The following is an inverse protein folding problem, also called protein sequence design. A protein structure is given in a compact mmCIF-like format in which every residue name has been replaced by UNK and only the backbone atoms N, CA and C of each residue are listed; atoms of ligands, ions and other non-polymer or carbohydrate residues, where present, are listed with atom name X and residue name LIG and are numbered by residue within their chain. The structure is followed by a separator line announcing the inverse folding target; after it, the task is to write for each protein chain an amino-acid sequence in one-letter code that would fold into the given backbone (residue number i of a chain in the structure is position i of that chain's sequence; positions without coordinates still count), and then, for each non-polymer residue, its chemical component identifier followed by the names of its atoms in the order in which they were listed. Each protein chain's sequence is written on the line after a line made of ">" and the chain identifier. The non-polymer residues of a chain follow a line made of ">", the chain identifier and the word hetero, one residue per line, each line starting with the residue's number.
data_IF_278684814071
#
_entry.id   IF_278684814071
#
_cell.length_a   1.000
_cell.length_b   1.000
_cell.length_c   1.000
_cell.angle_alpha   90.00
_cell.angle_beta   90.00
_cell.angle_gamma   90.00
#
_symmetry.space_group_name_H-M   'P 1'
#
loop_
_entity.id
_entity.type
_entity.pdbx_description
1 polymer ?
#
# COMPACT_ATOMS: atom_id res chain seq x y z
N UNK A 1 -41.81 -68.54 29.02
CA UNK A 1 -41.32 -68.46 29.62
C UNK A 1 -40.89 -70.05 29.14
N UNK A 2 -39.54 -70.45 29.61
CA UNK A 2 -38.23 -70.31 29.94
C UNK A 2 -37.09 -69.87 29.42
N UNK A 3 -36.26 -69.19 29.52
CA UNK A 3 -35.05 -68.80 30.88
C UNK A 3 -33.66 -68.31 30.23
N UNK A 4 -33.82 -66.74 30.82
CA UNK A 4 -32.40 -66.28 30.68
C UNK A 4 -31.16 -67.36 31.04
N UNK A 5 -30.06 -66.52 30.15
CA UNK A 5 -28.26 -66.91 30.77
C UNK A 5 -27.61 -65.75 30.54
N UNK A 6 -26.90 -65.38 31.56
CA UNK A 6 -26.33 -64.27 31.23
C UNK A 6 -25.00 -64.37 31.89
N UNK A 7 -24.16 -63.72 31.20
CA UNK A 7 -22.35 -63.76 31.75
C UNK A 7 -21.38 -64.00 31.23
N UNK A 8 -19.62 -64.00 31.24
CA UNK A 8 -19.38 -62.84 31.03
C UNK A 8 -17.71 -62.82 30.04
N UNK A 9 -17.91 -62.04 29.56
CA UNK A 9 -16.00 -62.19 29.64
C UNK A 9 -15.33 -60.16 29.19
N UNK A 10 -14.80 -59.74 29.86
CA UNK A 10 -13.98 -58.78 30.39
C UNK A 10 -12.47 -59.15 29.46
N UNK A 11 -12.13 -58.21 28.15
CA UNK A 11 -10.75 -57.39 28.31
C UNK A 11 -10.63 -56.72 27.12
N UNK A 12 -9.66 -55.39 27.21
CA UNK A 12 -9.10 -55.17 26.09
C UNK A 12 -9.55 -53.36 26.38
N UNK A 13 -8.57 -53.07 27.02
CA UNK A 13 -8.33 -51.40 27.60
C UNK A 13 -7.26 -51.49 25.71
N UNK A 14 -7.42 -50.48 25.08
CA UNK A 14 -6.70 -50.33 24.19
C UNK A 14 -6.46 -48.48 24.28
N UNK A 15 -5.28 -48.47 25.05
CA UNK A 15 -4.64 -47.33 24.68
C UNK A 15 -3.93 -46.96 23.45
N UNK A 16 -4.69 -45.65 22.73
CA UNK A 16 -4.14 -45.49 21.48
C UNK A 16 -4.02 -44.25 21.41
N UNK A 17 -3.27 -42.80 22.04
CA UNK A 17 -1.84 -42.34 21.46
C UNK A 17 -2.10 -41.55 20.55
N UNK A 18 -2.39 -40.11 20.79
CA UNK A 18 -1.63 -39.05 20.73
C UNK A 18 -2.21 -38.14 19.21
N UNK A 19 -3.58 -37.36 19.38
CA UNK A 19 -3.53 -36.87 18.32
C UNK A 19 -2.89 -35.59 18.19
N UNK A 20 -1.85 -35.60 17.66
CA UNK A 20 -1.01 -34.73 17.50
C UNK A 20 -1.44 -33.45 16.58
N UNK A 21 -2.29 -32.40 17.36
CA UNK A 21 -2.81 -30.80 16.53
C UNK A 21 -1.34 -30.48 15.37
N UNK A 22 -1.20 -30.64 14.61
CA UNK A 22 -0.43 -30.07 13.32
C UNK A 22 -1.15 -28.67 13.91
N UNK A 23 -0.53 -27.79 14.97
CA UNK A 23 -1.35 -26.45 14.97
C UNK A 23 -0.14 -25.70 13.69
N UNK A 24 -1.43 -25.83 12.52
CA UNK A 24 -1.04 -24.84 11.18
C UNK A 24 -0.54 -23.17 11.92
N UNK A 25 0.23 -23.16 12.06
CA UNK A 25 0.51 -21.96 12.72
C UNK A 25 0.12 -20.49 11.22
N UNK A 26 -0.82 -19.97 11.21
CA UNK A 26 -1.17 -18.82 11.09
C UNK A 26 -0.79 -17.92 11.13
N UNK A 27 0.45 -17.19 10.10
CA UNK A 27 1.48 -16.51 10.15
C UNK A 27 0.10 -15.21 10.95
N UNK A 28 0.52 -14.74 11.90
CA UNK A 28 -0.11 -13.50 12.82
C UNK A 28 -0.14 -12.01 12.04
N UNK A 29 -1.10 -11.68 11.61
CA UNK A 29 -1.44 -10.59 10.76
C UNK A 29 -1.36 -9.81 11.74
N UNK A 30 -0.58 -8.73 12.39
CA UNK A 30 -0.52 -7.96 13.24
C UNK A 30 -1.35 -6.62 12.54
N UNK A 31 -2.53 -6.30 13.48
CA UNK A 31 -3.39 -5.41 13.21
C UNK A 31 -2.66 -4.55 13.12
N UNK A 32 -2.38 -3.80 11.81
CA UNK A 32 -2.08 -2.43 11.45
C UNK A 32 -2.91 -1.39 12.26
N UNK A 33 -3.02 -0.52 13.04
CA UNK A 33 -3.79 1.05 13.35
C UNK A 33 -4.47 0.97 12.31
N UNK A 34 -5.83 1.33 12.28
CA UNK A 34 -6.73 2.08 10.75
C UNK A 34 -6.66 3.69 11.72
N UNK A 35 -6.22 3.87 10.49
CA UNK A 35 -6.39 5.67 10.25
C UNK A 35 -7.69 5.89 10.68
N UNK A 36 -8.27 6.97 11.47
CA UNK A 36 -9.81 7.60 11.88
C UNK A 36 -9.59 8.84 11.19
N UNK A 37 -8.50 9.27 10.35
CA UNK A 37 -8.55 10.72 9.48
C UNK A 37 -10.25 10.18 8.37
N UNK A 38 -10.59 11.14 8.36
CA UNK A 38 -11.21 11.39 6.90
C UNK A 38 -10.73 10.97 5.43
N UNK A 39 -9.44 11.13 5.51
CA UNK A 39 -8.23 10.52 4.16
C UNK A 39 -7.21 10.26 4.42
N UNK A 40 -6.80 9.44 4.30
CA UNK A 40 -5.33 8.94 4.23
C UNK A 40 -4.67 8.18 3.03
N UNK A 41 -3.30 8.35 3.23
CA UNK A 41 -2.73 7.67 1.59
C UNK A 41 -1.49 7.30 2.65
N UNK A 42 -0.82 6.24 2.18
CA UNK A 42 0.53 5.62 2.24
C UNK A 42 1.03 5.33 0.95
N UNK A 43 2.37 5.55 0.22
CA UNK A 43 2.57 5.44 -1.14
C UNK A 43 3.16 3.81 -1.39
N UNK A 44 4.20 3.41 -0.40
CA UNK A 44 4.59 2.51 -0.24
C UNK A 44 4.94 1.87 0.93
N UNK A 45 4.51 0.44 1.57
CA UNK A 45 4.40 -0.24 2.30
C UNK A 45 5.47 -1.70 2.37
N UNK A 46 6.60 -1.64 2.92
CA UNK A 46 7.46 -3.10 2.53
C UNK A 46 7.44 -3.97 4.08
N UNK A 47 7.62 -4.99 3.80
CA UNK A 47 7.60 -5.96 5.01
C UNK A 47 8.79 -7.01 4.45
N UNK A 48 10.28 -6.95 5.20
CA UNK A 48 10.85 -7.96 4.16
C UNK A 48 10.94 -9.34 5.71
N UNK A 49 10.99 -10.29 5.41
CA UNK A 49 11.56 -11.54 6.84
C UNK A 49 12.79 -11.37 6.43
N UNK A 50 13.36 -11.73 7.63
CA UNK A 50 14.23 -12.28 7.92
C UNK A 50 14.98 -14.00 7.47
N UNK A 51 16.34 -14.08 6.76
CA UNK A 51 15.76 -15.48 5.65
C UNK A 51 17.72 -15.16 6.07
N UNK A 52 18.46 -16.21 7.10
CA UNK A 52 19.14 -16.50 7.28
C UNK A 52 20.18 -17.05 6.07
N UNK A 53 19.70 -18.04 4.99
CA UNK A 53 20.20 -18.65 3.46
C UNK A 53 20.39 -17.23 2.49
N UNK A 54 19.94 -16.03 2.62
CA UNK A 54 19.92 -14.97 1.67
C UNK A 54 20.78 -14.09 2.50
N UNK A 55 21.08 -13.85 3.46
CA UNK A 55 21.68 -12.88 4.34
C UNK A 55 21.09 -11.53 4.64
N UNK A 56 19.37 -12.25 4.90
CA UNK A 56 18.38 -10.87 4.56
C UNK A 56 18.09 -10.34 6.42
N UNK A 57 18.13 -9.39 6.74
CA UNK A 57 17.55 -9.24 8.20
C UNK A 57 15.86 -8.81 7.82
N UNK A 58 15.52 -8.64 9.02
CA UNK A 58 13.94 -8.15 9.41
C UNK A 58 13.87 -6.86 8.85
N UNK A 59 13.03 -6.38 8.41
CA UNK A 59 12.55 -5.02 7.67
C UNK A 59 11.11 -4.93 7.72
N UNK A 60 10.71 -3.50 8.23
CA UNK A 60 9.39 -3.26 7.87
C UNK A 60 9.12 -1.55 7.78
N UNK A 61 8.89 -0.88 7.07
CA UNK A 61 8.65 0.71 6.99
C UNK A 61 7.89 1.07 5.84
N UNK A 62 7.44 2.77 5.84
CA UNK A 62 6.45 2.93 5.06
C UNK A 62 7.17 4.02 4.32
N UNK A 63 6.96 4.70 3.03
CA UNK A 63 7.24 5.88 2.21
C UNK A 63 5.76 6.71 1.84
N UNK A 64 6.03 7.77 1.52
CA UNK A 64 5.11 8.69 0.91
C UNK A 64 3.76 8.44 1.86
N UNK A 65 3.72 9.45 2.91
CA UNK A 65 2.30 8.99 4.10
C UNK A 65 2.03 10.67 4.01
N UNK A 66 0.40 10.44 3.74
CA UNK A 66 -0.34 12.04 3.80
C UNK A 66 -1.43 11.59 4.70
N UNK A 67 -2.10 12.49 5.73
CA UNK A 67 -3.18 12.12 6.25
C UNK A 67 -4.10 13.75 6.74
N UNK A 68 -4.95 13.11 6.26
CA UNK A 68 -6.32 14.84 6.36
C UNK A 68 -7.05 14.82 7.44
N UNK A 69 -6.80 15.09 8.59
CA UNK A 69 -7.18 14.60 10.16
C UNK A 69 -8.21 14.99 10.36
N UNK A 70 -9.46 15.99 9.42
CA UNK A 70 -10.25 16.75 10.01
C UNK A 70 -10.58 17.92 8.74
N UNK A 71 -11.94 18.30 8.98
CA UNK A 71 -12.16 19.36 7.80
C UNK A 71 -11.72 20.18 7.54
N UNK A 72 -11.43 20.71 6.07
CA UNK A 72 -10.95 21.47 5.28
C UNK A 72 -9.17 21.13 5.54
N UNK A 73 -8.58 20.19 5.53
CA UNK A 73 -7.66 20.41 5.58
C UNK A 73 -7.27 19.50 4.22
N UNK A 74 -5.78 19.59 3.57
CA UNK A 74 -5.30 19.26 2.75
C UNK A 74 -3.71 18.67 3.19
N UNK A 75 -3.41 17.59 2.49
CA UNK A 75 -1.77 16.82 2.95
C UNK A 75 -1.56 16.48 1.18
N UNK A 76 -0.31 17.12 1.14
CA UNK A 76 1.06 16.82 -0.16
C UNK A 76 1.88 15.57 0.40
N UNK A 77 1.79 15.14 1.57
CA UNK A 77 2.49 13.53 1.70
C UNK A 77 3.76 14.21 1.91
N UNK A 78 3.98 13.53 3.20
CA UNK A 78 5.50 13.44 3.82
C UNK A 78 6.12 12.25 3.12
N UNK A 79 7.42 12.86 2.18
CA UNK A 79 8.30 11.81 2.14
C UNK A 79 9.74 12.15 2.50
N UNK A 80 9.80 12.24 3.82
CA UNK A 80 10.79 11.71 4.49
C UNK A 80 10.60 10.58 4.96
N UNK A 81 12.04 9.80 4.84
CA UNK A 81 12.87 8.69 5.17
C UNK A 81 13.02 8.54 6.64
N UNK A 82 12.06 7.96 7.77
CA UNK A 82 12.50 7.81 9.19
C UNK A 82 12.67 6.35 9.04
N UNK A 83 11.83 5.58 8.44
CA UNK A 83 12.09 4.10 8.48
C UNK A 83 13.56 3.50 7.58
N UNK A 84 13.99 4.26 6.82
CA UNK A 84 15.29 3.95 6.01
C UNK A 84 15.04 3.53 4.12
N UNK A 85 13.38 3.05 4.22
CA UNK A 85 12.96 3.16 2.95
C UNK A 85 14.03 3.40 1.83
N UNK A 86 14.66 4.04 1.10
CA UNK A 86 14.88 5.12 0.14
C UNK A 86 16.55 4.05 -0.14
N UNK A 87 17.03 3.19 1.02
CA UNK A 87 18.22 2.21 0.84
C UNK A 87 17.42 0.90 -0.19
N UNK A 88 16.15 0.97 0.02
CA UNK A 88 15.24 -0.10 -0.29
C UNK A 88 14.81 -0.01 -1.47
N UNK A 89 14.14 0.78 -1.57
CA UNK A 89 13.27 1.12 -2.84
C UNK A 89 14.02 2.26 -3.66
N UNK A 90 13.93 2.34 -4.86
CA UNK A 90 13.74 3.70 -5.62
C UNK A 90 12.39 3.91 -6.76
N UNK A 91 12.24 5.18 -6.87
CA UNK A 91 10.81 5.83 -7.44
C UNK A 91 11.43 7.08 -7.91
N UNK A 92 10.69 6.73 -9.41
CA UNK A 92 11.16 7.84 -10.34
C UNK A 92 9.90 8.74 -10.16
N UNK A 93 8.70 9.23 -10.03
CA UNK A 93 8.03 10.25 -9.94
C UNK A 93 6.92 9.44 -8.38
N UNK A 94 6.87 10.47 -7.80
CA UNK A 94 5.38 10.16 -6.75
C UNK A 94 4.72 11.10 -6.38
N UNK A 95 3.66 11.02 -5.72
CA UNK A 95 2.71 11.82 -5.60
C UNK A 95 1.79 11.28 -4.83
N UNK A 96 1.44 11.85 -3.27
CA UNK A 96 0.89 11.17 -2.05
C UNK A 96 -0.14 12.42 -1.39
N UNK A 97 -1.35 12.77 -2.01
CA UNK A 97 -2.50 13.35 -1.59
C UNK A 97 -3.42 13.05 -0.76
N UNK A 98 -4.18 14.36 -0.02
CA UNK A 98 -5.29 13.77 0.67
C UNK A 98 -5.87 15.10 1.12
N UNK A 99 -7.47 15.00 0.65
CA UNK A 99 -8.30 16.48 1.39
C UNK A 99 -9.72 15.79 1.77
N UNK A 100 -9.75 16.82 3.41
CA UNK A 100 -10.92 16.31 3.69
C UNK A 100 -11.90 17.26 3.28
N UNK A 101 -12.83 17.90 2.73
CA UNK A 101 -13.84 18.81 2.87
C UNK A 101 -15.09 18.27 2.71
N UNK A 102 -16.23 19.36 3.52
CA UNK A 102 -17.37 18.75 3.29
C UNK A 102 -18.30 18.36 2.18
N UNK A 103 -17.88 18.83 0.81
CA UNK A 103 -17.95 18.06 -0.31
C UNK A 103 -17.56 16.86 -0.51
N UNK A 104 -16.46 16.58 -0.35
CA UNK A 104 -15.71 15.20 -0.73
C UNK A 104 -14.13 15.05 0.18
N UNK A 105 -14.03 13.80 0.97
CA UNK A 105 -13.06 13.10 1.11
C UNK A 105 -12.19 12.14 0.27
N UNK A 106 -10.89 12.96 0.14
CA UNK A 106 -10.25 11.92 -0.72
C UNK A 106 -9.05 11.63 -0.71
N UNK A 107 -8.33 10.43 -1.02
CA UNK A 107 -6.81 10.19 -1.03
C UNK A 107 -6.50 9.80 -2.30
N UNK A 108 -5.24 9.82 -2.56
CA UNK A 108 -4.39 9.60 -3.57
C UNK A 108 -3.12 9.03 -3.80
N UNK A 109 -2.53 8.15 -4.27
CA UNK A 109 -0.89 7.70 -4.18
C UNK A 109 -0.71 7.35 -5.41
N UNK A 110 0.03 8.09 -6.22
CA UNK A 110 0.55 7.12 -7.41
C UNK A 110 2.39 7.40 -7.67
N UNK A 111 2.66 6.30 -8.26
CA UNK A 111 4.37 6.29 -8.93
C UNK A 111 4.36 5.66 -10.38
N UNK A 112 5.72 6.07 -10.56
CA UNK A 112 6.09 5.08 -11.55
C UNK A 112 7.81 4.64 -11.35
N UNK A 113 7.95 3.72 -12.13
CA UNK A 113 9.16 2.84 -12.04
C UNK A 113 9.47 2.62 -10.97
N UNK A 114 8.97 2.24 -9.51
CA UNK A 114 9.36 1.23 -8.61
C UNK A 114 10.05 0.45 -8.84
N UNK A 115 11.45 0.44 -7.87
CA UNK A 115 12.35 -0.81 -7.59
C UNK A 115 12.19 -0.96 -6.49
N UNK A 116 11.97 -2.07 -6.00
CA UNK A 116 12.38 -2.56 -4.57
C UNK A 116 13.68 -3.91 -4.85
N UNK A 117 14.28 -3.20 -3.90
CA UNK A 117 15.99 -4.13 -3.47
C UNK A 117 15.37 -5.43 -2.45
N UNK A 118 16.13 -6.42 -2.90
CA UNK A 118 16.19 -7.25 -1.83
C UNK A 118 18.01 -7.56 -1.41
N UNK A 119 18.10 -7.47 -0.38
CA UNK A 119 19.68 -6.93 -0.08
C UNK A 119 20.18 -5.65 -0.33
N UNK A 120 20.86 -6.09 -1.59
CA UNK A 120 21.60 -5.50 -2.89
C UNK A 120 21.11 -5.22 -4.08
N UNK A 121 20.24 -6.13 -4.78
CA UNK A 121 20.05 -6.34 -5.52
C UNK A 121 18.69 -5.88 -6.37
N UNK A 122 18.31 -5.49 -7.21
CA UNK A 122 16.69 -5.22 -7.80
C UNK A 122 16.07 -6.84 -7.63
N UNK A 123 14.91 -6.64 -7.33
CA UNK A 123 14.31 -8.00 -6.95
C UNK A 123 12.74 -7.72 -7.34
N UNK A 124 11.96 -6.75 -7.30
CA UNK A 124 10.85 -6.04 -7.40
C UNK A 124 10.57 -5.03 -8.27
N UNK A 125 10.09 -5.15 -9.78
CA UNK A 125 9.82 -3.96 -10.16
C UNK A 125 8.21 -3.38 -10.72
N UNK A 126 7.55 -2.30 -10.25
CA UNK A 126 6.42 -1.74 -11.00
C UNK A 126 6.58 -0.47 -11.98
N UNK A 127 6.15 -0.44 -12.92
CA UNK A 127 5.88 0.46 -14.11
C UNK A 127 5.56 1.82 -13.73
N UNK A 128 4.45 1.53 -13.17
CA UNK A 128 3.13 2.35 -12.54
C UNK A 128 2.44 2.29 -12.20
N UNK A 129 1.84 2.85 -10.76
CA UNK A 129 0.40 2.60 -10.25
C UNK A 129 -0.07 3.77 -9.80
N UNK A 130 -1.20 4.20 -10.12
CA UNK A 130 -2.67 4.97 -9.35
C UNK A 130 -3.38 4.64 -8.51
N UNK A 131 -3.14 4.66 -7.62
CA UNK A 131 -4.38 4.41 -6.76
C UNK A 131 -5.28 5.60 -6.30
N UNK A 132 -6.83 5.81 -5.95
CA UNK A 132 -7.23 6.51 -5.73
C UNK A 132 -8.64 6.15 -4.65
N UNK A 133 -8.88 6.88 -3.64
CA UNK A 133 -10.34 6.73 -2.73
C UNK A 133 -10.99 7.78 -2.77
N UNK A 134 -12.33 7.71 -2.85
CA UNK A 134 -12.91 9.18 -2.65
C UNK A 134 -14.18 8.44 -1.91
N UNK A 135 -14.63 9.42 -0.89
CA UNK A 135 -15.90 9.31 -0.05
C UNK A 135 -16.90 10.90 0.13
N UNK A 136 -17.99 10.96 -0.70
CA UNK A 136 -18.84 11.90 -0.44
C UNK A 136 -19.82 12.42 0.64
N UNK A 137 -19.86 12.98 1.46
CA UNK A 137 -20.54 12.96 2.79
C UNK A 137 -21.86 13.24 2.47
N UNK A 138 -22.52 13.64 3.55
CA UNK A 138 -24.24 13.56 3.70
C UNK A 138 -24.27 15.09 3.67
N UNK A 139 -25.28 15.64 3.16
CA UNK A 139 -26.74 15.03 2.57
C UNK A 139 -26.34 14.21 1.19
N UNK A 140 -25.38 14.65 0.61
CA UNK A 140 -25.45 14.45 -0.86
C UNK A 140 -25.52 13.19 -0.88
N UNK A 141 -24.45 12.34 0.04
CA UNK A 141 -23.90 11.08 -0.10
C UNK A 141 -24.25 10.19 1.00
N UNK A 142 -23.65 9.33 1.68
CA UNK A 142 -22.91 9.08 1.23
C UNK A 142 -22.83 8.16 -0.13
N UNK A 143 -21.36 8.49 -0.84
CA UNK A 143 -21.09 7.81 -2.41
C UNK A 143 -19.41 7.68 -2.21
N UNK A 144 -19.08 6.25 -2.18
CA UNK A 144 -17.74 6.06 -2.13
C UNK A 144 -17.46 5.25 -3.30
N UNK A 145 -15.93 5.71 -3.95
CA UNK A 145 -15.34 5.23 -5.70
C UNK A 145 -14.03 5.00 -4.80
N UNK A 146 -13.64 3.71 -5.10
CA UNK A 146 -11.79 3.30 -5.45
C UNK A 146 -11.48 3.15 -6.33
N UNK A 147 -10.31 2.54 -6.30
CA UNK A 147 -9.51 2.16 -7.37
C UNK A 147 -8.37 1.88 -7.70
N UNK A 148 -7.82 1.01 -7.73
CA UNK A 148 -6.22 0.73 -8.37
C UNK A 148 -5.80 0.57 -9.72
N UNK A 149 -4.97 1.08 -10.31
CA UNK A 149 -4.58 1.20 -11.40
C UNK A 149 -3.14 1.11 -11.73
N UNK A 150 -2.44 -0.46 -12.07
CA UNK A 150 -1.37 -0.70 -12.66
C UNK A 150 -1.25 -0.85 -14.25
N UNK A 151 -0.16 -0.43 -15.08
CA UNK A 151 -0.46 -0.95 -15.92
C UNK A 151 -0.06 -2.33 -16.29
N UNK A 152 -1.01 -2.98 -16.88
CA UNK A 152 -1.84 -4.46 -16.23
C UNK A 152 -0.52 -5.41 -16.99
N UNK A 153 0.59 -5.21 -16.93
CA UNK A 153 1.46 -6.08 -17.45
C UNK A 153 3.20 -5.51 -17.23
N UNK A 154 3.30 -5.27 -16.10
CA UNK A 154 4.45 -3.92 -15.46
C UNK A 154 5.02 -4.01 -14.02
N UNK A 155 4.51 -5.79 -14.08
CA UNK A 155 5.13 -5.98 -12.34
C UNK A 155 6.05 -7.31 -12.65
N UNK A 156 7.42 -6.77 -12.43
CA UNK A 156 8.02 -8.08 -12.55
C UNK A 156 9.03 -8.40 -11.20
N UNK A 157 9.23 -9.43 -11.21
CA UNK A 157 10.10 -9.95 -9.80
C UNK A 157 11.07 -10.57 -10.95
N UNK A 158 12.53 -10.15 -10.61
CA UNK A 158 13.49 -11.08 -11.07
C UNK A 158 13.65 -11.12 -12.27
N UNK A 159 12.92 -10.18 -13.22
CA UNK A 159 12.59 -9.59 -14.75
C UNK A 159 11.85 -10.53 -15.36
N UNK A 160 10.65 -11.53 -14.44
CA UNK A 160 9.80 -12.45 -15.36
C UNK A 160 8.40 -11.24 -14.51
N UNK A 161 7.72 -11.47 -16.32
CA UNK A 161 6.45 -10.53 -15.70
C UNK A 161 5.51 -11.28 -14.38
N UNK A 162 4.71 -10.91 -13.98
CA UNK A 162 3.72 -11.41 -12.89
C UNK A 162 2.45 -10.53 -13.07
N UNK A 163 1.40 -11.38 -13.12
CA UNK A 163 0.05 -10.81 -12.96
C UNK A 163 -0.92 -11.05 -12.03
N UNK A 164 -1.88 -10.29 -11.83
CA UNK A 164 -2.57 -10.75 -10.55
C UNK A 164 -2.99 -12.39 -10.14
N UNK A 165 -3.36 -12.30 -9.04
CA UNK A 165 -3.36 -13.48 -8.48
C UNK A 165 -1.65 -14.16 -8.55
N UNK A 166 -1.99 -16.04 -8.79
CA UNK A 166 -1.05 -16.54 -7.98
C UNK A 166 0.32 -16.86 -9.27
N UNK A 167 1.79 -16.71 -9.06
CA UNK A 167 2.66 -16.50 -10.20
C UNK A 167 3.41 -17.55 -9.35
N UNK A 168 4.02 -18.61 -9.46
CA UNK A 168 5.24 -19.46 -9.50
C UNK A 168 6.71 -19.29 -10.72
N UNK A 169 7.10 -18.85 -10.09
CA UNK A 169 8.85 -18.38 -10.58
C UNK A 169 10.10 -19.17 -10.43
N UNK A 170 10.32 -20.43 -11.49
CA UNK A 170 12.03 -20.68 -10.84
C UNK A 170 13.09 -20.20 -10.96
N UNK A 171 13.48 -19.81 -9.69
CA UNK A 171 14.81 -19.34 -9.50
C UNK A 171 15.60 -19.98 -9.11
N UNK A 172 17.16 -19.03 -9.02
CA UNK A 172 18.29 -20.19 -8.66
C UNK A 172 19.14 -18.41 -7.84
N UNK A 173 19.67 -19.21 -6.39
CA UNK A 173 20.56 -18.71 -5.87
C UNK A 173 21.65 -17.40 -6.64
N UNK A 174 21.41 -17.55 -7.76
CA UNK A 174 22.76 -16.42 -7.92
C UNK A 174 21.67 -15.24 -8.31
N UNK A 175 20.25 -15.54 -8.70
CA UNK A 175 19.44 -14.40 -9.13
C UNK A 175 19.11 -13.87 -7.74
N UNK A 176 19.04 -14.51 -6.71
CA UNK A 176 18.82 -13.57 -5.39
C UNK A 176 19.82 -13.31 -4.40
N UNK A 177 21.21 -13.63 -5.33
CA UNK A 177 22.53 -13.04 -5.02
C UNK A 177 23.00 -14.17 -3.79
N UNK A 178 22.56 -15.52 -3.11
CA UNK A 178 23.32 -16.52 -2.90
C UNK A 178 24.03 -17.41 -3.52
N UNK A 179 25.25 -17.39 -3.40
CA UNK A 179 25.95 -18.97 -3.81
C UNK A 179 25.39 -19.84 -3.77
N UNK A 180 24.94 -20.54 -2.45
CA UNK A 180 24.96 -21.81 -2.09
C UNK A 180 23.56 -22.50 -2.10
N UNK A 181 22.97 -21.10 -2.87
CA UNK A 181 21.16 -21.47 -3.20
C UNK A 181 21.57 -22.02 -4.69
N UNK A 182 20.70 -23.52 -4.39
CA UNK A 182 20.26 -24.02 -6.28
C UNK A 182 19.32 -24.13 -6.65
N UNK A 183 18.60 -24.69 -7.37
CA UNK A 183 17.01 -24.07 -8.02
C UNK A 183 16.12 -24.31 -6.50
N UNK A 184 15.73 -23.33 -6.77
CA UNK A 184 14.52 -22.62 -6.05
C UNK A 184 13.19 -22.11 -6.70
N UNK A 185 12.33 -21.91 -5.71
CA UNK A 185 10.85 -21.44 -6.51
C UNK A 185 10.32 -20.25 -5.45
N UNK A 186 9.94 -19.23 -6.13
CA UNK A 186 9.42 -18.05 -5.61
C UNK A 186 7.77 -17.99 -6.03
N UNK A 187 6.83 -18.03 -5.16
CA UNK A 187 5.55 -17.97 -4.95
C UNK A 187 5.33 -16.11 -4.97
N UNK A 188 4.42 -15.16 -5.75
CA UNK A 188 4.23 -14.24 -5.77
C UNK A 188 2.85 -14.27 -6.09
N UNK A 189 1.83 -13.89 -5.24
CA UNK A 189 0.95 -13.57 -5.21
C UNK A 189 0.43 -12.01 -5.39
N UNK A 190 0.28 -11.49 -5.97
CA UNK A 190 -0.36 -10.03 -6.84
C UNK A 190 -2.13 -10.01 -6.54
N UNK A 191 -2.21 -8.52 -5.39
CA UNK A 191 -3.79 -9.04 -5.38
C UNK A 191 -4.48 -7.20 -4.73
N UNK A 192 -5.37 -7.19 -5.81
CA UNK A 192 -5.51 -5.49 -5.85
C UNK A 192 -6.64 -5.35 -5.12
N UNK A 193 -7.03 -4.33 -4.46
CA UNK A 193 -7.77 -4.20 -3.44
C UNK A 193 -8.89 -2.68 -4.07
N UNK A 194 -9.59 -2.79 -4.53
CA UNK A 194 -10.96 -1.85 -4.76
C UNK A 194 -12.33 -2.04 -4.23
N UNK A 195 -12.45 -0.90 -3.15
CA UNK A 195 -13.69 -1.07 -2.51
C UNK A 195 -14.27 0.09 -2.20
N UNK A 196 -14.92 1.32 -2.94
CA UNK A 196 -16.25 0.13 -3.83
C UNK A 196 -15.67 0.30 -5.30
N UNK A 197 -15.12 -0.86 -6.08
CA UNK A 197 -14.52 -0.83 -7.19
C UNK A 197 -15.54 0.54 -8.31
N UNK A 198 -17.04 0.28 -7.75
CA UNK A 198 -17.25 1.29 -8.54
C UNK A 198 -18.70 2.64 -7.94
N UNK A 199 -19.11 3.91 -7.97
CA UNK A 199 -19.72 4.24 -7.18
C UNK A 199 -20.83 3.52 -6.57
N UNK A 200 -20.83 3.92 -5.59
CA UNK A 200 -21.94 2.79 -4.37
C UNK A 200 -22.06 3.73 -3.53
N UNK A 201 -23.39 3.59 -2.73
CA UNK A 201 -23.38 4.19 -1.52
C UNK A 201 -23.38 3.28 -0.28
N UNK A 202 -22.16 3.55 0.16
CA UNK A 202 -20.75 2.87 1.02
C UNK A 202 -20.75 4.01 1.89
N UNK A 203 -20.51 4.22 2.88
CA UNK A 203 -19.34 5.46 4.08
C UNK A 203 -17.96 5.36 3.89
N UNK A 204 -17.29 4.55 3.02
CA UNK A 204 -16.01 4.34 2.77
C UNK A 204 -15.46 3.75 1.39
N UNK A 205 -14.44 3.99 1.04
CA UNK A 205 -13.63 3.86 -0.10
C UNK A 205 -12.44 3.51 0.26
N UNK A 206 -11.99 2.45 -0.13
CA UNK A 206 -10.22 2.14 0.24
C UNK A 206 -10.08 1.47 -1.17
N UNK A 207 -8.83 1.80 -1.61
CA UNK A 207 -8.19 1.02 -2.92
C UNK A 207 -6.09 0.65 -2.55
N UNK A 208 -5.77 -0.55 -2.80
CA UNK A 208 -4.40 -0.46 -3.27
C UNK A 208 -4.41 -1.69 -3.90
N UNK A 209 -2.78 -2.18 -3.66
CA UNK A 209 -1.81 -3.34 -4.40
C UNK A 209 -1.06 -3.84 -3.68
N UNK A 210 -1.86 -5.53 -2.98
CA UNK A 210 -0.53 -6.08 -2.47
C UNK A 210 0.35 -7.13 -3.16
N UNK A 211 1.25 -7.16 -2.99
CA UNK A 211 2.15 -8.25 -3.52
C UNK A 211 2.86 -8.75 -2.46
N UNK A 212 2.77 -10.39 -1.97
CA UNK A 212 3.14 -11.23 -1.17
C UNK A 212 4.16 -11.87 -1.89
N UNK A 213 5.26 -11.99 -1.49
CA UNK A 213 6.37 -13.13 -1.95
C UNK A 213 6.64 -14.30 -1.12
N UNK A 214 6.48 -15.43 -1.10
CA UNK A 214 7.07 -16.87 -0.67
C UNK A 214 8.00 -17.14 -1.55
N UNK A 215 9.29 -17.85 -0.41
CA UNK A 215 9.92 -18.63 -1.31
C UNK A 215 10.08 -19.99 -0.71
N UNK A 216 10.67 -20.97 -1.34
CA UNK A 216 10.82 -22.10 -0.96
C UNK A 216 12.59 -22.99 -1.59
N UNK A 217 12.99 -22.27 -0.86
CA UNK A 217 14.75 -22.58 -1.04
C UNK A 217 15.30 -23.78 -0.78
N UNK A 218 16.48 -24.18 -1.58
CA UNK A 218 17.30 -25.15 -1.90
C UNK A 218 18.66 -25.06 -1.92
N UNK A 219 19.63 -25.90 -1.17
CA UNK A 219 20.72 -25.67 -1.47
C UNK A 219 21.27 -26.49 -2.71
N UNK A 220 22.66 -26.51 -3.15
CA UNK A 220 23.13 -26.88 -4.13
C UNK A 220 22.23 -28.64 -4.75
N UNK A 221 22.35 -29.26 -3.06
CA UNK A 221 22.25 -30.59 -3.22
C UNK A 221 20.82 -31.18 -3.22
N UNK A 222 20.12 -30.19 -4.01
CA UNK A 222 18.27 -30.28 -3.33
C UNK A 222 17.35 -30.28 -2.11
N UNK A 223 18.23 -30.08 -1.02
CA UNK A 223 17.56 -30.30 0.67
C UNK A 223 17.26 -28.38 0.53
N UNK A 224 16.15 -28.40 0.69
CA UNK A 224 15.24 -27.37 1.64
C UNK A 224 16.17 -26.45 3.13
N UNK A 225 16.39 -25.68 2.75
CA UNK A 225 16.83 -24.71 3.72
C UNK A 225 16.45 -23.05 4.30
N UNK A 226 15.31 -23.09 3.31
CA UNK A 226 14.02 -22.16 3.84
C UNK A 226 12.55 -22.43 3.15
N UNK A 227 11.35 -22.68 4.14
CA UNK A 227 10.46 -22.45 3.35
C UNK A 227 9.27 -21.41 3.75
N UNK A 228 9.33 -20.08 3.14
CA UNK A 228 8.13 -19.01 3.80
C UNK A 228 8.26 -18.00 3.11
N UNK A 229 7.41 -16.74 4.11
CA UNK A 229 7.32 -15.58 3.33
C UNK A 229 8.87 -15.00 3.40
N UNK A 230 8.93 -14.31 2.24
CA UNK A 230 10.51 -13.39 1.98
C UNK A 230 10.20 -12.19 1.56
N UNK A 231 9.15 -11.36 1.43
CA UNK A 231 8.75 -10.31 1.33
C UNK A 231 7.13 -9.73 0.87
N UNK A 232 6.66 -9.12 1.26
CA UNK A 232 5.22 -8.18 1.43
C UNK A 232 5.72 -6.85 1.17
N UNK A 233 4.70 -6.49 -0.09
CA UNK A 233 4.90 -4.88 0.04
C UNK A 233 3.00 -4.63 -0.56
N UNK A 234 3.12 -3.43 -0.47
CA UNK A 234 1.29 -3.03 -0.31
C UNK A 234 1.93 -1.46 -0.79
N UNK A 235 1.65 -1.29 -2.06
CA UNK A 235 1.37 -0.11 -3.00
C UNK A 235 0.30 0.67 -2.98
N UNK A 236 0.25 1.98 -2.58
CA UNK A 236 -0.89 3.41 -3.06
C UNK A 236 -1.78 3.00 -2.46
N UNK A 237 -1.70 2.47 -0.79
CA UNK A 237 -3.08 2.69 0.28
C UNK A 237 -3.89 3.82 0.33
N UNK A 238 -5.11 3.59 -0.05
CA UNK A 238 -5.53 5.13 -0.19
C UNK A 238 -7.08 4.56 0.66
N UNK A 239 -7.24 5.73 1.24
CA UNK A 239 -8.68 5.18 2.11
C UNK A 239 -9.19 6.87 2.28
N UNK A 240 -10.79 6.50 2.26
CA UNK A 240 -11.14 8.08 2.68
C UNK A 240 -12.88 7.34 3.43
N UNK A 241 -13.05 8.27 4.32
CA UNK A 241 -15.02 8.01 5.10
C UNK A 241 -15.26 9.21 4.49
N UNK A 242 -16.96 8.81 4.50
CA UNK A 242 -17.67 10.14 4.29
C UNK A 242 -17.97 10.58 5.60
N UNK A 243 -17.61 10.12 6.69
CA UNK A 243 -17.98 10.50 7.68
C UNK A 243 -16.63 10.29 8.72
N UNK A 244 -16.15 11.08 9.84
CA UNK A 244 -14.71 11.10 10.58
C UNK A 244 -15.00 9.67 11.68
N UNK A 245 -13.98 8.72 11.70
CA UNK A 245 -14.22 7.69 12.83
C UNK A 245 -13.72 8.10 13.80
N UNK A 246 -14.49 7.52 14.98
CA UNK A 246 -14.03 7.50 15.83
C UNK A 246 -12.33 7.29 16.09
N UNK A 247 -11.72 7.51 17.37
CA UNK A 247 -10.33 6.93 17.16
C UNK A 247 -10.49 5.69 17.68
N UNK A 248 -9.59 4.83 17.00
CA UNK A 248 -9.40 3.29 17.07
C UNK A 248 -8.75 3.24 18.81
N UNK A 249 -9.16 3.25 19.93
CA UNK A 249 -8.16 3.47 20.90
C UNK A 249 -8.19 1.75 21.16
N UNK A 250 -6.52 1.10 20.60
CA UNK A 250 -6.78 -0.68 20.51
C UNK A 250 -6.04 -0.21 22.38
N UNK A 251 -6.62 -1.15 23.01
CA UNK A 251 -6.17 -1.45 24.17
C UNK A 251 -4.95 -2.18 24.07
N UNK A 252 -3.07 -1.46 24.78
CA UNK A 252 -2.70 -1.89 24.82
C UNK A 252 -2.75 -3.02 26.05
N UNK A 253 -2.82 -4.35 25.78
CA UNK A 253 -2.52 -5.41 26.77
C UNK A 253 -0.94 -5.54 27.26
N UNK A 254 -0.68 -4.97 28.07
CA UNK A 254 0.64 -4.86 29.19
C UNK A 254 0.89 -6.13 29.56
N UNK A 255 1.31 -7.16 28.91
CA UNK A 255 1.61 -8.30 29.68
C UNK A 255 3.11 -7.78 30.29
N UNK A 256 3.03 -7.57 31.96
CA UNK A 256 3.94 -7.06 32.45
C UNK A 256 4.26 -8.60 33.32
N UNK A 257 5.32 -9.36 32.64
CA UNK A 257 6.05 -10.25 32.87
C UNK A 257 6.67 -10.04 34.62
N UNK A 258 5.85 -10.04 35.80
CA UNK A 258 6.79 -10.02 37.00
C UNK A 258 7.50 -11.19 37.31
N UNK A 259 9.12 -10.70 36.72
CA UNK A 259 10.15 -11.53 37.36
C UNK A 259 10.44 -11.24 38.75
N UNK A 260 10.22 -12.69 39.82
CA UNK A 260 10.66 -12.74 40.93
C UNK A 260 11.55 -13.05 40.71
N UNK A 261 12.57 -12.17 41.82
CA UNK A 261 14.03 -12.37 42.23
C UNK A 261 13.67 -11.56 44.15
N UNK A 262 13.78 -12.85 44.49
CA UNK A 262 13.74 -12.78 46.02
C UNK A 262 15.14 -12.57 46.09
N UNK A 263 15.47 -11.27 46.96
CA UNK A 263 16.78 -11.32 47.98
C UNK A 263 15.85 -10.74 49.65
N UNK A 264 16.62 -11.55 50.16
CA UNK A 264 16.52 -11.40 51.65
C UNK A 264 17.47 -10.87 52.05
N UNK A 265 17.18 -9.66 52.94
CA UNK A 265 17.65 -8.97 54.40
C UNK A 265 18.87 -8.80 54.33
N UNK A 266 19.48 -7.62 54.61
CA UNK A 266 20.25 -7.76 56.14
C UNK A 266 20.53 -6.17 56.40
N UNK A 267 20.21 -5.46 58.10
CA UNK A 267 20.22 -4.27 58.70
C UNK A 267 21.43 -3.78 58.45
N UNK A 268 21.21 -2.39 58.94
CA UNK A 268 21.20 -1.45 60.05
C UNK A 268 21.12 -0.05 60.06
N UNK A 269 21.25 0.74 61.28
CA UNK A 269 20.50 2.22 60.88
C UNK A 269 21.24 3.56 61.19
N UNK A 270 21.02 4.86 60.98
CA UNK A 270 20.97 5.78 61.57
C UNK A 270 20.57 6.86 61.14
N UNK A 271 19.07 7.59 61.62
CA UNK A 271 19.12 9.08 61.93
C UNK A 271 19.21 10.08 60.79
N UNK A 272 19.21 11.17 61.45
CA UNK A 272 17.54 12.27 61.49
C UNK A 272 17.69 13.32 61.32
N UNK A 273 16.33 13.42 61.27
CA UNK A 273 15.94 15.57 61.09
C UNK A 273 15.04 15.81 59.80
N UNK A 274 13.52 15.72 59.83
CA UNK A 274 12.61 16.84 60.11
C UNK A 274 12.84 18.13 59.53
N UNK A 275 11.66 18.58 58.42
CA UNK A 275 10.42 19.44 58.55
C UNK A 275 10.15 19.55 57.34
N UNK A 276 8.30 19.61 57.75
CA UNK A 276 7.59 19.77 56.59
C UNK A 276 7.85 21.86 56.26
N UNK A 277 7.87 22.00 55.29
CA UNK A 277 6.81 23.39 54.53
C UNK A 277 6.36 23.38 53.25
N UNK A 278 5.00 23.87 53.01
CA UNK A 278 4.10 23.97 52.01
C UNK A 278 4.09 24.85 50.98
N UNK A 279 3.69 24.23 49.78
CA UNK A 279 2.84 25.40 49.10
C UNK A 279 4.09 26.25 47.83
N UNK A 280 3.53 25.60 46.46
CA UNK A 280 2.74 26.54 45.41
C UNK A 280 3.59 26.31 43.79
N UNK A 281 2.60 26.00 43.72
CA UNK A 281 2.82 26.04 41.65
C UNK A 281 3.38 27.41 41.26
N UNK A 282 3.57 27.32 39.85
CA UNK A 282 4.12 28.41 39.24
C UNK A 282 4.60 27.80 37.73
N UNK A 283 3.54 27.91 36.62
CA UNK A 283 4.22 27.37 35.48
C UNK A 283 4.57 28.47 34.83
N UNK A 284 6.11 28.05 34.16
CA UNK A 284 6.54 28.87 33.24
C UNK A 284 6.24 29.56 31.85
N UNK A 285 5.32 30.22 31.72
CA UNK A 285 5.36 30.46 30.54
C UNK A 285 5.98 31.38 29.60
N UNK A 286 7.04 31.01 28.99
CA UNK A 286 8.38 31.21 27.82
C UNK A 286 7.52 32.07 26.68
N UNK A 287 7.37 33.30 26.48
CA UNK A 287 7.20 34.05 25.70
C UNK A 287 8.49 34.91 25.50
N UNK A 288 8.76 34.58 24.27
CA UNK A 288 9.83 35.57 23.76
C UNK A 288 9.61 36.34 22.70
N UNK A 289 9.47 37.95 23.24
CA UNK A 289 9.40 39.03 22.26
C UNK A 289 10.32 39.70 22.45
N UNK A 290 11.22 40.02 21.35
CA UNK A 290 12.09 41.41 21.21
C UNK A 290 12.55 41.72 20.07
N UNK A 291 12.03 42.02 18.66
CA UNK A 291 13.02 43.61 18.00
C UNK A 291 14.10 43.05 17.05
N UNK A 292 14.17 43.24 16.01
CA UNK A 292 14.88 43.98 14.69
C UNK A 292 15.24 45.25 15.23
N UNK A 293 16.29 45.92 14.33
CA UNK A 293 16.12 45.88 13.05
C UNK A 293 17.52 46.01 12.17
N UNK A 294 17.57 45.46 11.27
CA UNK A 294 18.10 46.41 10.10
C UNK A 294 18.26 45.73 8.33
N UNK A 295 17.56 46.42 8.01
CA UNK A 295 17.65 45.99 6.37
C UNK A 295 18.72 45.81 5.76
N UNK A 296 19.00 44.99 4.53
CA UNK A 296 19.62 45.11 3.11
C UNK A 296 18.77 44.76 2.36
N UNK A 297 18.38 45.62 1.38
CA UNK A 297 18.18 45.42 0.32
C UNK A 297 19.10 45.02 -0.61
N UNK A 298 18.47 43.53 -1.37
CA UNK A 298 19.66 43.06 -2.40
C UNK A 298 18.53 42.82 -3.65
N UNK A 299 18.58 43.50 -4.86
CA UNK A 299 17.59 43.82 -5.86
C UNK A 299 18.53 42.28 -6.98
N UNK A 300 17.36 41.34 -7.11
CA UNK A 300 18.08 39.87 -8.13
C UNK A 300 17.66 40.91 -9.62
N UNK A 301 19.29 41.02 -10.04
CA UNK A 301 19.39 40.71 -11.48
C UNK A 301 18.40 39.91 -12.06
N UNK A 302 17.79 40.22 -13.65
CA UNK A 302 17.36 39.40 -14.02
C UNK A 302 18.03 38.95 -14.95
N UNK A 303 18.44 38.12 -15.32
CA UNK A 303 19.75 37.71 -16.79
C UNK A 303 19.02 36.76 -17.65
N UNK A 304 18.55 37.32 -18.86
CA UNK A 304 18.63 36.81 -19.92
C UNK A 304 19.25 36.40 -20.78
N UNK A 305 19.58 34.79 -20.85
CA UNK A 305 20.46 34.02 -21.74
C UNK A 305 19.80 33.52 -22.84
N UNK A 306 20.02 33.70 -23.85
CA UNK A 306 19.62 33.37 -25.18
C UNK A 306 21.04 32.43 -25.58
N UNK A 307 20.78 31.58 -26.43
CA UNK A 307 21.26 31.03 -28.08
C UNK A 307 22.38 29.65 -27.67
N UNK A 308 21.77 28.47 -28.17
CA UNK A 308 22.55 27.77 -28.64
C UNK A 308 22.00 27.03 -29.26
N UNK A 309 22.05 27.15 -31.13
CA UNK A 309 23.27 26.78 -31.79
C UNK A 309 22.85 25.50 -32.43
N UNK A 310 22.60 25.41 -33.68
CA UNK A 310 22.43 24.23 -34.16
C UNK A 310 23.19 23.65 -35.08
N UNK A 311 23.26 22.27 -35.46
CA UNK A 311 24.23 21.79 -36.61
C UNK A 311 25.80 21.24 -36.07
N UNK A 312 25.92 20.18 -36.80
CA UNK A 312 26.38 19.84 -37.95
C UNK A 312 25.83 17.94 -38.22
N UNK A 313 25.34 18.29 -39.54
CA UNK A 313 25.36 17.14 -40.88
C UNK A 313 26.72 17.14 -41.33
N UNK A 314 27.03 16.61 -42.10
CA UNK A 314 27.83 15.74 -43.75
C UNK A 314 27.02 14.47 -43.97
N UNK A 315 26.46 14.81 -45.48
CA UNK A 315 26.28 13.41 -46.00
C UNK A 315 27.32 12.62 -46.47
N UNK A 316 27.66 11.76 -47.56
CA UNK A 316 26.48 11.16 -48.59
C UNK A 316 26.75 9.69 -49.47
N UNK A 317 26.94 9.17 -50.43
CA UNK A 317 26.24 9.00 -51.30
C UNK A 317 24.96 8.14 -51.72
N UNK A 318 24.25 7.89 -52.73
CA UNK A 318 23.86 6.85 -53.50
C UNK A 318 23.13 6.04 -53.46
N UNK A 319 21.89 5.20 -53.85
CA UNK A 319 21.32 5.52 -55.44
C UNK A 319 19.46 5.81 -55.35
N UNK A 320 18.90 5.66 -56.87
CA UNK A 320 17.50 6.20 -56.29
C UNK A 320 16.38 5.32 -57.04
N UNK A 321 15.64 5.26 -57.49
CA UNK A 321 14.04 5.79 -56.98
C UNK A 321 12.98 4.29 -57.61
N UNK A 322 11.64 4.52 -56.64
CA UNK A 322 10.67 4.28 -57.33
C UNK A 322 9.55 5.38 -56.66
N UNK A 323 8.71 6.01 -57.92
CA UNK A 323 7.73 6.93 -57.61
C UNK A 323 6.51 6.11 -57.13
N UNK A 324 5.27 7.11 -56.34
CA UNK A 324 4.06 6.57 -55.67
C UNK A 324 3.55 7.48 -54.80
N UNK A 325 2.84 8.76 -55.48
CA UNK A 325 2.62 10.33 -54.51
C UNK A 325 1.48 9.78 -53.98
N UNK A 326 1.01 10.91 -53.03
CA UNK A 326 -0.43 11.12 -52.25
C UNK A 326 -1.43 11.45 -52.89
N UNK A 327 -3.04 10.93 -52.26
CA UNK A 327 -3.55 11.90 -51.64
C UNK A 327 -3.76 11.84 -50.10
N UNK A 328 -3.93 13.06 -49.77
CA UNK A 328 -4.32 13.14 -48.10
C UNK A 328 -6.13 13.35 -47.82
N UNK A 329 -6.17 13.51 -46.91
CA UNK A 329 -7.71 13.91 -46.04
C UNK A 329 -8.08 12.80 -45.70
N UNK A 330 -8.26 12.87 -44.46
CA UNK A 330 -9.56 11.92 -43.41
C UNK A 330 -9.57 11.65 -42.08
N UNK A 331 -10.19 13.04 -41.27
CA UNK A 331 -10.17 12.73 -39.72
C UNK A 331 -10.93 11.42 -39.45
N UNK A 332 -11.08 10.58 -38.62
CA UNK A 332 -11.21 9.43 -38.08
C UNK A 332 -10.54 8.19 -37.55
N UNK A 333 -10.74 8.59 -36.11
CA UNK A 333 -10.04 7.04 -35.66
C UNK A 333 -10.21 6.82 -33.71
N UNK A 334 -11.58 6.94 -33.20
CA UNK A 334 -11.83 6.67 -31.83
C UNK A 334 -12.03 5.36 -32.03
N UNK A 335 -11.90 4.40 -31.24
CA UNK A 335 -12.39 3.24 -30.79
C UNK A 335 -13.84 2.59 -30.92
N UNK A 336 -14.08 2.09 -31.04
CA UNK A 336 -15.33 1.99 -31.25
C UNK A 336 -15.64 0.52 -30.10
N UNK A 337 -16.07 1.23 -28.79
CA UNK A 337 -16.97 0.77 -28.06
C UNK A 337 -17.94 1.72 -27.20
N UNK A 338 -18.37 2.79 -27.99
CA UNK A 338 -19.81 3.51 -27.53
C UNK A 338 -20.60 4.05 -28.31
N UNK A 339 -21.30 3.11 -28.66
CA UNK A 339 -22.27 3.05 -29.94
C UNK A 339 -23.67 1.95 -29.75
N UNK A 340 -23.63 2.00 -28.39
CA UNK A 340 -25.04 1.30 -27.86
C UNK A 340 -25.72 2.12 -27.05
N UNK A 341 -25.84 3.01 -27.10
CA UNK A 341 -26.52 3.48 -26.17
C UNK A 341 -27.11 4.63 -26.25
N UNK A 342 -27.29 5.20 -27.77
CA UNK A 342 -27.67 6.23 -27.97
C UNK A 342 -28.72 6.23 -29.09
N UNK A 343 -29.02 5.44 -29.38
CA UNK A 343 -30.61 5.12 -30.20
C UNK A 343 -31.89 4.60 -29.24
N UNK A 344 -31.65 4.78 -28.03
CA UNK A 344 -33.23 4.68 -27.02
C UNK A 344 -34.02 6.80 -27.03
N UNK A 345 -33.07 7.54 -27.42
CA UNK A 345 -33.50 8.63 -26.83
C UNK A 345 -34.37 9.25 -28.29
N UNK A 346 -34.45 8.91 -28.99
CA UNK A 346 -35.17 9.39 -30.43
C UNK A 346 -36.33 8.81 -30.98
N UNK A 347 -36.96 8.12 -30.47
CA UNK A 347 -38.45 7.24 -30.61
C UNK A 347 -39.15 7.81 -29.15
N UNK A 348 -38.56 8.57 -28.26
CA UNK A 348 -39.73 9.08 -27.28
C UNK A 348 -40.68 9.93 -27.51
N UNK A 349 -39.54 10.81 -28.43
CA UNK A 349 -40.59 12.71 -28.49
C UNK A 349 -41.50 12.23 -29.83
N UNK A 350 -41.79 10.98 -31.10
CA UNK A 350 -42.48 11.48 -31.77
C UNK A 350 -44.04 11.19 -31.24
N UNK A 351 -44.00 10.52 -30.40
CA UNK A 351 -45.41 10.10 -29.61
C UNK A 351 -46.12 11.23 -28.60
N UNK A 352 -45.62 12.18 -28.37
CA UNK A 352 -45.91 13.26 -27.77
C UNK A 352 -46.59 14.48 -28.60
N UNK A 353 -45.85 14.41 -29.78
CA UNK A 353 -46.49 15.41 -30.98
C UNK A 353 -48.33 14.60 -31.27
N UNK A 354 -48.07 13.46 -31.39
CA UNK A 354 -49.57 12.92 -32.13
C UNK A 354 -50.59 12.96 -31.03
N UNK A 355 -50.23 12.72 -29.36
CA UNK A 355 -51.26 12.54 -28.65
C UNK A 355 -52.07 13.87 -28.46
N UNK A 356 -51.31 15.13 -28.95
CA UNK A 356 -51.61 16.36 -28.41
C UNK A 356 -53.35 16.98 -29.51
N UNK A 357 -52.63 16.51 -30.76
CA UNK A 357 -53.70 16.63 -31.77
C UNK A 357 -55.00 15.87 -31.55
N UNK A 358 -55.39 15.66 -31.11
CA UNK A 358 -56.61 14.90 -31.30
C UNK A 358 -57.75 15.04 -29.92
N UNK A 359 -57.08 16.42 -29.06
CA UNK A 359 -57.82 16.85 -28.26
C UNK A 359 -58.80 18.31 -28.14
N UNK A 360 -58.23 18.87 -29.95
CA UNK A 360 -58.88 20.20 -30.09
C UNK A 360 -59.80 19.90 -31.37
N UNK A 361 -60.67 18.87 -31.64
CA UNK A 361 -61.91 18.87 -32.70
C UNK A 361 -62.54 18.21 -31.72
#
# INVERSE_FOLDING_TARGET
>A
MPSFRLAPVLTGLVLSAGVGLLAVAEPAVVPVARSSAPASATLVRLTTSPVEALGLEAYTGRYGVAESSGPGQTDNGDFGDPDGMLSRIGVATKEVRTAADPAKNWAQAQLTALEVKLGRKPFLKVASLDSYAECVPPPVGPWALAYNRTNGGAIEVLGHLVRTGRNELSVTGAQLGAREIGKSTLTVVVTPLQDPSAQSRQGYARAWLDIDVTASLKDKDGKAVYDGPLTSLRLGETEAHCEPRPPTTTPVTSTTTAKTTTRTTSSTPASTSTSATTSASTSTSVSATTTGPSGVTVTPTTTSGTSSAASPVPGSPGSPPTTGGLPGTGVGGLPAQAAALLVLLGTGLTLLAVARRRRSR
#
